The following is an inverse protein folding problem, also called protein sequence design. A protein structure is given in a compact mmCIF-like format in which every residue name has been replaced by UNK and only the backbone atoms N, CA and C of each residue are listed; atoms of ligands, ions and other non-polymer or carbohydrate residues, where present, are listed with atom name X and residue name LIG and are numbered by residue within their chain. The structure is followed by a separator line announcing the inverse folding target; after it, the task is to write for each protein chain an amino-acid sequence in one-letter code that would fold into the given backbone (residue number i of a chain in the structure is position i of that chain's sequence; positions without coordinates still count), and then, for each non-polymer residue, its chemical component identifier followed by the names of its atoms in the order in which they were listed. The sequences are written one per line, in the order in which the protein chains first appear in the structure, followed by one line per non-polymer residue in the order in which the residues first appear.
data_IF_869178616122
#
_entry.id   IF_869178616122
#
_cell.length_a   1.000
_cell.length_b   1.000
_cell.length_c   1.000
_cell.angle_alpha   90.00
_cell.angle_beta   90.00
_cell.angle_gamma   90.00
#
_symmetry.space_group_name_H-M   'P 1'
#
loop_
_entity.id
_entity.type
_entity.pdbx_description
1 polymer ?
#
# COMPACT_ATOMS: atom_id res chain seq x y z
N UNK A 1 21.61 -60.71 12.08
CA UNK A 1 20.90 -59.81 12.66
C UNK A 1 21.37 -58.74 13.09
N UNK A 2 22.59 -58.14 13.31
CA UNK A 2 23.00 -56.91 13.70
C UNK A 2 22.87 -55.82 12.85
N UNK A 3 23.34 -56.45 12.18
CA UNK A 3 23.84 -55.66 10.10
C UNK A 3 22.64 -54.85 10.04
N UNK A 4 21.12 -55.90 9.64
CA UNK A 4 20.13 -55.19 9.64
C UNK A 4 19.62 -54.07 10.49
N UNK A 5 19.63 -54.51 11.88
CA UNK A 5 18.73 -53.26 12.23
C UNK A 5 19.74 -52.00 12.36
N UNK A 6 21.11 -52.09 12.28
CA UNK A 6 22.16 -50.80 12.08
C UNK A 6 21.64 -50.10 11.09
N UNK A 7 21.28 -50.91 9.50
CA UNK A 7 21.00 -50.45 8.32
C UNK A 7 19.46 -49.92 8.31
N UNK A 8 18.65 -50.44 9.28
CA UNK A 8 17.01 -50.11 9.25
C UNK A 8 17.06 -48.44 9.92
N UNK A 9 18.20 -48.50 10.95
CA UNK A 9 18.04 -47.55 11.71
C UNK A 9 18.98 -46.10 11.26
N UNK A 10 19.69 -46.63 10.44
CA UNK A 10 20.10 -45.36 9.60
C UNK A 10 19.55 -44.77 8.56
N UNK A 11 18.12 -45.91 7.99
CA UNK A 11 17.37 -45.53 6.48
C UNK A 11 16.30 -44.53 7.78
N UNK A 12 15.91 -44.81 9.03
CA UNK A 12 14.98 -44.36 9.78
C UNK A 12 15.09 -42.84 10.25
N UNK A 13 16.83 -42.54 10.10
CA UNK A 13 17.59 -41.47 10.61
C UNK A 13 17.25 -40.42 9.52
N UNK A 14 17.67 -40.90 8.65
CA UNK A 14 17.58 -40.28 6.71
C UNK A 14 16.28 -39.65 6.64
N UNK A 15 15.38 -40.42 6.98
CA UNK A 15 14.06 -40.07 6.36
C UNK A 15 13.27 -39.24 7.56
N UNK A 16 13.99 -39.47 8.75
CA UNK A 16 13.81 -37.99 10.00
C UNK A 16 14.33 -36.47 9.32
N UNK A 17 15.51 -36.98 9.26
CA UNK A 17 16.60 -35.82 8.69
C UNK A 17 16.18 -35.17 7.47
N UNK A 18 15.77 -35.82 6.33
CA UNK A 18 14.85 -34.97 4.92
C UNK A 18 13.06 -34.39 5.48
N UNK A 19 12.58 -35.18 6.23
CA UNK A 19 11.75 -34.58 6.60
C UNK A 19 11.78 -33.04 7.46
N UNK A 20 12.64 -33.16 8.70
CA UNK A 20 12.87 -32.12 9.04
C UNK A 20 13.35 -30.88 8.18
N UNK A 21 14.80 -31.16 7.24
CA UNK A 21 14.72 -30.34 6.74
C UNK A 21 13.76 -29.50 5.42
N UNK A 22 12.91 -30.40 4.78
CA UNK A 22 11.81 -29.82 4.40
C UNK A 22 10.48 -29.23 4.93
N UNK A 23 10.62 -29.40 6.41
CA UNK A 23 9.64 -28.55 7.34
C UNK A 23 10.60 -27.33 7.86
N UNK A 24 11.80 -27.49 7.58
CA UNK A 24 12.54 -26.13 7.96
C UNK A 24 12.92 -25.41 7.14
N UNK A 25 12.76 -25.54 5.36
CA UNK A 25 12.21 -24.73 4.04
C UNK A 25 11.41 -23.60 4.54
N UNK A 26 12.11 -22.52 5.45
CA UNK A 26 12.05 -21.30 6.00
C UNK A 26 10.56 -20.72 5.17
N UNK A 27 9.79 -20.17 6.39
CA UNK A 27 8.97 -19.02 5.61
C UNK A 27 9.36 -17.37 5.43
N UNK A 28 10.74 -17.76 5.68
CA UNK A 28 12.13 -16.64 4.94
C UNK A 28 11.14 -16.12 3.90
N UNK A 29 11.24 -16.43 2.95
CA UNK A 29 10.72 -16.00 1.27
C UNK A 29 9.44 -15.71 1.40
N UNK A 30 8.22 -16.27 1.84
CA UNK A 30 7.24 -15.51 2.08
C UNK A 30 7.06 -14.39 2.39
N UNK A 31 7.77 -14.46 3.74
CA UNK A 31 7.68 -13.13 4.34
C UNK A 31 8.21 -11.92 4.03
N UNK A 32 9.55 -11.85 3.12
CA UNK A 32 10.30 -11.25 2.35
C UNK A 32 9.67 -10.92 1.00
N UNK A 33 8.97 -11.84 0.24
CA UNK A 33 7.68 -11.79 -0.77
C UNK A 33 6.66 -10.48 -0.19
N UNK A 34 6.11 -10.85 1.17
CA UNK A 34 5.20 -10.01 1.55
C UNK A 34 5.94 -8.46 2.07
N UNK A 35 6.97 -8.42 2.40
CA UNK A 35 7.14 -6.84 2.61
C UNK A 35 8.03 -6.25 1.36
N UNK A 36 8.14 -7.30 0.10
CA UNK A 36 8.47 -6.71 -1.00
C UNK A 36 7.12 -6.11 -1.69
N UNK A 37 6.17 -7.13 -1.69
CA UNK A 37 4.70 -6.54 -1.87
C UNK A 37 3.90 -4.85 -1.58
N UNK A 38 4.08 -5.21 -0.28
CA UNK A 38 3.67 -4.24 0.19
C UNK A 38 4.39 -3.24 0.06
N UNK A 39 5.92 -2.86 -0.16
CA UNK A 39 6.56 -1.94 -1.15
C UNK A 39 6.53 -1.38 -2.09
N UNK A 40 6.17 -2.51 -3.29
CA UNK A 40 6.13 -2.26 -4.55
C UNK A 40 4.33 -1.60 -4.61
N UNK A 41 3.62 -2.23 -3.67
CA UNK A 41 2.23 -1.50 -3.41
C UNK A 41 2.47 0.55 -3.28
N UNK A 42 2.73 0.50 -2.23
CA UNK A 42 3.27 1.72 -2.09
C UNK A 42 3.78 2.36 -3.27
N UNK A 43 4.96 1.83 -3.76
CA UNK A 43 5.85 2.62 -4.94
C UNK A 43 4.39 3.08 -5.86
N UNK A 44 4.38 2.17 -6.30
CA UNK A 44 3.04 2.08 -7.49
C UNK A 44 1.92 3.20 -7.24
N UNK A 45 1.39 3.59 -5.97
CA UNK A 45 0.14 4.08 -5.47
C UNK A 45 0.86 5.77 -5.70
N UNK A 46 2.32 5.99 -5.01
CA UNK A 46 3.17 6.92 -5.42
C UNK A 46 3.42 7.60 -6.83
N UNK A 47 3.56 6.53 -7.45
CA UNK A 47 3.32 6.80 -9.37
C UNK A 47 2.27 6.71 -9.59
N UNK A 48 0.82 6.59 -8.66
CA UNK A 48 -0.48 6.95 -9.60
C UNK A 48 -0.53 8.35 -9.19
N UNK A 49 0.22 9.18 -8.07
CA UNK A 49 0.00 10.23 -7.64
C UNK A 49 0.60 10.97 -7.93
N UNK A 50 2.10 10.94 -8.96
CA UNK A 50 2.59 11.40 -10.15
C UNK A 50 2.23 11.82 -11.20
N UNK A 51 1.08 10.64 -11.81
CA UNK A 51 0.52 10.82 -12.79
C UNK A 51 -0.51 11.57 -12.40
N UNK A 52 -1.01 12.00 -11.28
CA UNK A 52 -2.10 13.12 -10.55
C UNK A 52 -1.39 14.29 -10.95
N UNK A 53 -0.37 14.58 -11.20
CA UNK A 53 -0.13 15.89 -11.12
C UNK A 53 0.72 16.58 -12.27
N UNK A 54 0.18 15.51 -13.47
CA UNK A 54 0.19 15.71 -14.83
C UNK A 54 -1.17 15.38 -15.51
N UNK A 55 -1.98 15.89 -14.35
CA UNK A 55 -3.64 15.16 -15.16
C UNK A 55 -4.25 15.78 -16.33
N UNK A 56 -3.65 17.33 -15.92
CA UNK A 56 -4.14 18.23 -17.25
C UNK A 56 -3.72 17.69 -18.94
N UNK A 57 -2.67 17.10 -18.79
CA UNK A 57 -1.94 17.01 -20.02
C UNK A 57 -2.12 15.51 -20.61
N UNK A 58 -3.04 14.46 -19.61
CA UNK A 58 -3.38 13.21 -20.21
C UNK A 58 -4.78 13.70 -21.02
N UNK A 59 -4.92 12.89 -22.34
CA UNK A 59 -5.73 12.62 -22.71
C UNK A 59 -7.16 11.78 -22.04
N UNK A 60 -8.27 11.62 -22.76
CA UNK A 60 -9.54 11.01 -22.03
C UNK A 60 -9.57 10.09 -21.67
N UNK A 61 -8.81 8.97 -22.39
CA UNK A 61 -8.42 7.23 -22.67
C UNK A 61 -7.28 7.09 -21.43
N UNK A 62 -6.12 7.88 -20.93
CA UNK A 62 -5.43 8.33 -20.31
C UNK A 62 -5.79 8.45 -18.99
N UNK A 63 -6.62 9.27 -18.99
CA UNK A 63 -7.30 9.75 -17.11
C UNK A 63 -8.32 8.42 -17.14
N UNK A 64 -8.86 8.02 -18.08
CA UNK A 64 -9.59 6.50 -17.85
C UNK A 64 -8.59 5.68 -17.01
N UNK A 65 -8.12 5.48 -17.70
CA UNK A 65 -6.76 4.16 -17.20
C UNK A 65 -6.33 4.32 -15.97
N UNK A 66 -5.70 5.58 -16.23
CA UNK A 66 -5.06 5.91 -14.73
C UNK A 66 -5.85 6.65 -13.47
N UNK A 67 -7.33 6.46 -13.64
CA UNK A 67 -8.26 6.32 -12.65
C UNK A 67 -8.50 4.80 -12.25
N UNK A 68 -8.58 3.86 -13.03
CA UNK A 68 -8.49 2.78 -12.90
C UNK A 68 -7.82 1.91 -12.10
N UNK A 69 -6.52 2.34 -12.28
CA UNK A 69 -4.96 2.27 -11.79
C UNK A 69 -5.34 2.48 -10.79
N UNK A 70 -5.27 3.69 -9.76
CA UNK A 70 -5.90 4.28 -8.85
C UNK A 70 -6.21 3.23 -7.78
N UNK A 71 -8.06 3.34 -8.59
CA UNK A 71 -8.99 2.26 -7.93
C UNK A 71 -8.18 0.97 -7.49
N UNK A 72 -7.29 0.43 -8.22
CA UNK A 72 -7.26 -0.41 -8.27
C UNK A 72 -5.84 -1.14 -7.39
N UNK A 73 -5.14 -0.08 -7.12
CA UNK A 73 -3.98 0.10 -6.01
C UNK A 73 -4.74 0.53 -4.21
N UNK A 74 -5.67 1.03 -4.39
CA UNK A 74 -6.51 1.03 -3.40
C UNK A 74 -7.43 -0.20 -3.03
N UNK A 75 -7.83 -0.79 -3.64
CA UNK A 75 -8.65 -2.06 -3.58
C UNK A 75 -7.04 -3.25 -2.89
N UNK A 76 -6.36 -3.28 -3.41
CA UNK A 76 -5.36 -3.83 -2.88
C UNK A 76 -4.29 -3.37 -1.51
N UNK A 77 -4.72 -1.88 -1.26
CA UNK A 77 -3.99 -1.62 -0.14
C UNK A 77 -5.20 -2.17 0.86
N UNK A 78 -6.45 -1.83 0.94
CA UNK A 78 -7.24 -2.45 1.78
C UNK A 78 -7.43 -3.84 2.08
N UNK A 79 -7.13 -4.74 1.45
CA UNK A 79 -6.92 -5.78 1.33
C UNK A 79 -5.33 -6.26 1.58
N UNK A 80 -4.05 -5.42 1.96
CA UNK A 80 -2.66 -5.89 1.95
C UNK A 80 -2.82 -6.62 3.33
N UNK A 81 -3.54 -6.26 4.60
CA UNK A 81 -3.18 -6.78 5.66
C UNK A 81 -2.29 -5.75 7.01
N UNK A 82 -1.79 -4.66 5.91
CA UNK A 82 -0.83 -3.38 6.56
C UNK A 82 -2.07 -2.81 7.70
N UNK A 83 -1.53 -2.45 8.86
CA UNK A 83 -2.26 -1.91 9.75
C UNK A 83 -2.76 -0.21 9.81
N UNK A 84 -4.12 -0.29 9.57
CA UNK A 84 -4.68 1.31 8.98
C UNK A 84 -4.73 1.42 7.44
N UNK A 85 -4.41 0.28 7.17
CA UNK A 85 -4.65 0.46 5.78
C UNK A 85 -5.79 0.99 4.73
N UNK A 86 -6.72 0.87 5.70
CA UNK A 86 -8.13 1.55 5.16
C UNK A 86 -8.29 3.21 5.25
N UNK A 87 -7.45 3.72 6.50
CA UNK A 87 -6.88 5.37 6.84
C UNK A 87 -6.59 5.67 6.14
N UNK A 88 -5.49 4.61 5.52
CA UNK A 88 -4.44 5.20 4.30
C UNK A 88 -5.24 5.25 2.84
N UNK A 89 -6.04 4.08 2.70
CA UNK A 89 -6.58 4.14 1.31
C UNK A 89 -8.14 5.45 1.32
N UNK A 90 -8.09 5.56 2.74
CA UNK A 90 -9.71 7.08 2.17
C UNK A 90 -8.43 8.09 1.56
N UNK A 91 -7.16 8.00 2.46
CA UNK A 91 -6.56 9.75 2.70
C UNK A 91 -6.10 9.56 1.20
N UNK A 92 -5.38 8.45 0.59
CA UNK A 92 -5.01 8.68 -0.70
C UNK A 92 -5.89 8.63 -1.83
N UNK A 93 -6.89 8.00 -1.47
CA UNK A 93 -8.16 8.37 -2.65
C UNK A 93 -8.33 10.06 -2.23
N UNK A 94 -8.52 10.97 -1.66
CA UNK A 94 -8.77 12.00 -1.60
C UNK A 94 -7.77 13.18 -1.63
N UNK A 95 -6.16 12.49 -1.19
CA UNK A 95 -5.33 12.87 -1.68
C UNK A 95 -4.74 12.89 -3.41
N UNK A 96 -5.03 11.94 -3.89
CA UNK A 96 -5.26 12.21 -5.44
C UNK A 96 -6.21 13.43 -6.05
N UNK A 97 -7.47 13.14 -5.45
CA UNK A 97 -8.42 14.02 -5.86
C UNK A 97 -7.95 15.73 -6.03
N UNK A 98 -7.29 15.83 -4.46
CA UNK A 98 -6.58 17.41 -4.59
C UNK A 98 -5.45 17.64 -5.28
N UNK A 99 -4.56 16.51 -6.01
CA UNK A 99 -3.40 16.06 -6.88
C UNK A 99 -4.15 16.60 -8.39
N UNK A 100 -5.57 16.04 -8.65
CA UNK A 100 -5.92 15.97 -9.78
C UNK A 100 -6.11 17.43 -9.67
N UNK A 101 -6.98 17.83 -9.13
CA UNK A 101 -7.89 19.35 -9.26
C UNK A 101 -6.49 20.68 -9.29
N UNK A 102 -5.56 20.39 -8.24
CA UNK A 102 -4.02 21.47 -8.53
C UNK A 102 -3.99 21.17 -10.02
N UNK A 103 -3.29 19.96 -10.67
CA UNK A 103 -2.89 20.13 -11.79
C UNK A 103 -3.82 20.66 -13.08
N UNK A 104 -5.39 20.65 -12.85
CA UNK A 104 -6.51 21.06 -13.39
C UNK A 104 -6.39 22.51 -13.22
N UNK A 105 -5.80 23.41 -11.92
CA UNK A 105 -5.75 24.69 -11.44
C UNK A 105 -4.60 25.41 -12.26
N UNK A 106 -3.44 24.89 -13.55
CA UNK A 106 -2.22 25.47 -13.88
C UNK A 106 -1.14 25.24 -13.35
N UNK A 107 -0.94 24.10 -12.15
CA UNK A 107 0.45 24.18 -11.71
C UNK A 107 0.54 22.71 -11.02
N UNK A 108 1.39 22.14 -11.19
CA UNK A 108 2.29 20.83 -10.82
C UNK A 108 3.04 21.66 -9.39
N UNK A 109 1.98 21.97 -8.02
CA UNK A 109 2.56 22.05 -6.82
C UNK A 109 3.57 21.01 -6.28
N UNK A 110 4.75 21.01 -6.46
CA UNK A 110 5.47 19.85 -6.21
C UNK A 110 5.66 19.82 -4.76
N UNK A 111 5.40 20.42 -3.80
CA UNK A 111 4.82 20.30 -2.48
C UNK A 111 4.07 19.33 -1.25
N UNK A 112 2.75 19.37 -2.52
CA UNK A 112 1.65 19.01 -2.37
C UNK A 112 1.62 17.06 -2.64
N UNK A 113 2.34 16.63 -3.87
CA UNK A 113 3.32 15.45 -4.34
C UNK A 113 4.13 15.05 -3.12
N UNK A 114 5.34 15.59 -2.36
CA UNK A 114 5.98 15.48 -1.58
C UNK A 114 5.79 15.65 -0.32
N UNK A 115 4.33 16.01 0.37
CA UNK A 115 4.01 15.71 1.28
C UNK A 115 2.89 14.22 1.10
N UNK A 116 2.71 14.02 0.06
CA UNK A 116 1.44 12.75 -0.39
C UNK A 116 3.41 11.35 -0.37
N UNK A 117 4.07 11.82 -0.56
CA UNK A 117 5.04 10.75 -1.28
C UNK A 117 5.52 10.58 0.39
N UNK A 118 6.33 11.61 1.24
CA UNK A 118 6.50 11.24 2.70
C UNK A 118 5.60 10.85 3.18
N UNK A 119 4.17 11.33 3.65
CA UNK A 119 3.18 10.34 4.36
C UNK A 119 3.44 8.51 4.16
N UNK A 120 3.17 8.36 2.82
CA UNK A 120 3.52 6.93 2.63
C UNK A 120 4.38 6.36 3.00
N UNK A 121 5.68 6.82 2.49
CA UNK A 121 6.93 6.22 2.69
C UNK A 121 7.12 6.49 4.64
N UNK A 122 6.56 6.97 5.24
CA UNK A 122 6.66 7.52 6.48
C UNK A 122 6.02 6.33 7.21
N UNK A 123 4.70 6.53 6.62
CA UNK A 123 3.40 5.42 7.07
C UNK A 123 3.90 3.64 6.76
N UNK A 124 4.83 3.26 5.58
CA UNK A 124 5.45 2.12 5.12
C UNK A 124 6.56 1.86 6.32
N UNK A 125 7.07 2.82 7.21
CA UNK A 125 7.96 2.27 7.88
C UNK A 125 7.21 2.00 9.53
N UNK A 126 6.43 3.12 9.75
CA UNK A 126 5.37 2.82 10.57
C UNK A 126 4.28 3.14 11.34
N UNK A 127 3.27 1.89 10.68
CA UNK A 127 2.40 1.49 9.60
C UNK A 127 0.95 2.22 11.12
N UNK A 128 1.06 1.08 12.13
CA UNK A 128 0.46 1.45 13.24
C UNK A 128 0.30 3.36 14.14
N UNK A 129 1.95 3.82 14.09
CA UNK A 129 2.27 4.94 14.41
C UNK A 129 1.42 6.13 13.93
N UNK A 130 1.58 5.52 12.36
CA UNK A 130 0.70 6.89 11.26
C UNK A 130 -0.22 7.03 10.83
N UNK A 131 -0.95 5.29 10.49
CA UNK A 131 -2.44 5.66 10.45
C UNK A 131 -3.42 6.71 11.57
N UNK A 132 -3.16 7.03 12.53
CA UNK A 132 -3.99 8.19 13.20
C UNK A 132 -3.90 9.27 12.25
N UNK A 133 -2.91 9.93 12.01
CA UNK A 133 -2.40 11.25 10.93
C UNK A 133 -3.24 11.11 10.13
N UNK A 134 -3.55 9.94 9.02
CA UNK A 134 -4.38 9.87 7.96
C UNK A 134 -5.72 9.95 7.93
N UNK A 135 -6.47 9.30 9.46
CA UNK A 135 -7.58 9.72 9.91
C UNK A 135 -8.66 10.89 10.40
N UNK A 136 -7.31 11.91 10.96
CA UNK A 136 -7.23 12.87 11.69
C UNK A 136 -7.49 13.66 10.62
N UNK A 137 -6.94 13.65 9.11
CA UNK A 137 -6.75 14.55 8.29
C UNK A 137 -8.27 13.76 7.34
N UNK A 138 -8.42 12.96 7.19
CA UNK A 138 -9.80 12.73 6.53
C UNK A 138 -10.99 13.35 7.47
N UNK A 139 -11.37 13.62 8.72
CA UNK A 139 -11.99 14.01 9.59
C UNK A 139 -11.84 15.50 9.90
N UNK A 140 -10.64 16.20 9.56
CA UNK A 140 -10.85 17.57 9.23
C UNK A 140 -11.02 18.00 8.51
N UNK A 141 -10.82 16.78 7.51
CA UNK A 141 -11.94 17.43 5.78
C UNK A 141 -13.19 17.65 5.16
N UNK A 142 -13.91 16.22 6.18
CA UNK A 142 -15.25 15.99 5.76
C UNK A 142 -15.85 16.99 6.90
N UNK A 143 -15.43 17.25 7.92
CA UNK A 143 -15.83 18.76 9.09
C UNK A 143 -15.33 19.92 8.29
N UNK A 144 -14.66 20.40 7.40
CA UNK A 144 -14.24 21.89 6.49
C UNK A 144 -15.46 21.37 5.56
N UNK A 145 -15.50 20.83 4.84
CA UNK A 145 -16.63 20.25 3.57
C UNK A 145 -18.00 20.49 4.01
N UNK A 146 -18.25 20.06 4.87
CA UNK A 146 -19.65 20.35 5.82
C UNK A 146 -19.98 21.58 6.11
N UNK A 147 -18.93 22.20 7.22
CA UNK A 147 -19.10 23.95 7.33
C UNK A 147 -18.97 24.74 5.87
N UNK A 148 -18.90 24.49 4.98
CA UNK A 148 -18.44 25.21 3.63
C UNK A 148 -20.26 25.30 3.05
N UNK A 149 -21.02 23.61 2.73
CA UNK A 149 -22.35 23.30 2.64
C UNK A 149 -23.24 24.00 3.28
N UNK A 150 -23.16 24.37 4.52
CA UNK A 150 -23.91 24.92 5.21
C UNK A 150 -23.83 26.19 5.41
N UNK A 151 -22.73 26.57 4.97
CA UNK A 151 -23.29 28.46 4.86
C UNK A 151 -23.41 28.59 3.63
N UNK A 152 -22.80 27.70 2.20
CA UNK A 152 -23.87 27.99 1.16
C UNK A 152 -25.56 28.12 0.71
N UNK A 153 -26.21 27.58 1.91
CA UNK A 153 -27.33 27.28 2.01
C UNK A 153 -28.36 28.49 2.74
N UNK A 154 -27.51 29.22 2.85
CA UNK A 154 -27.90 31.08 3.80
C UNK A 154 -27.99 31.83 2.99
#
# INVERSE_FOLDING_TARGET
MITLFAAAAGALIAVLLAVLIVLHVNDRPARRREVMARRSLICALIEAGNVATIWQFLSASERAAAGLTARRLNLRLRISGLPGADAASNWSEHMLSELRRDSMNGGLQPALFDYFETQLRTWLRQPRRHSPIFRDYVELWDRSALSTAVLGQL
#
